data_IF_185668576076
#
_entry.id   IF_185668576076
#
_cell.length_a   1.000
_cell.length_b   1.000
_cell.length_c   1.000
_cell.angle_alpha   90.00
_cell.angle_beta   90.00
_cell.angle_gamma   90.00
#
_symmetry.space_group_name_H-M   'P 1'
#
loop_
_entity.id
_entity.type
_entity.pdbx_description
1 polymer ?
#
# COMPACT_ATOMS: atom_id res chain seq x y z
N UNK A 1 20.30 14.31 21.56
CA UNK A 1 21.00 13.41 20.97
C UNK A 1 20.59 12.56 19.32
N UNK A 2 19.28 13.15 18.93
CA UNK A 2 18.53 12.90 18.12
C UNK A 2 19.02 14.60 17.01
N UNK A 3 18.12 15.39 17.38
CA UNK A 3 18.86 16.88 16.75
C UNK A 3 20.10 17.38 17.11
N UNK A 4 21.13 16.98 17.67
CA UNK A 4 22.70 16.91 17.25
C UNK A 4 22.96 16.55 16.28
N UNK A 5 22.69 15.09 15.71
CA UNK A 5 22.54 14.12 14.62
C UNK A 5 22.69 14.94 13.39
N UNK A 6 20.81 15.44 13.47
CA UNK A 6 20.53 15.79 12.69
C UNK A 6 21.02 17.39 12.00
N UNK A 7 21.77 18.25 12.72
CA UNK A 7 22.48 19.41 12.76
C UNK A 7 24.39 19.17 12.47
N UNK A 8 24.11 18.06 12.14
CA UNK A 8 25.56 17.58 11.70
C UNK A 8 25.79 17.34 9.82
N UNK A 9 26.48 17.75 9.39
CA UNK A 9 26.63 17.45 7.72
C UNK A 9 27.22 15.60 7.62
N UNK A 10 27.78 15.04 8.53
CA UNK A 10 28.06 13.71 8.54
C UNK A 10 27.35 12.82 8.80
N UNK A 11 25.58 13.14 9.11
CA UNK A 11 24.66 12.10 9.68
C UNK A 11 23.39 12.51 9.40
N UNK A 12 22.60 11.90 8.30
CA UNK A 12 21.48 11.62 8.31
C UNK A 12 20.52 11.09 9.42
N UNK A 13 19.47 11.53 9.70
CA UNK A 13 17.99 10.79 11.36
C UNK A 13 17.26 10.80 10.16
N UNK A 14 16.70 9.43 10.52
CA UNK A 14 15.76 8.35 10.06
C UNK A 14 14.29 8.36 11.28
N UNK A 15 13.25 9.16 10.89
CA UNK A 15 12.60 8.62 11.99
C UNK A 15 11.70 7.27 11.79
N UNK A 16 11.43 6.82 12.38
CA UNK A 16 9.98 5.77 12.31
C UNK A 16 8.63 6.24 11.74
N UNK A 17 8.63 5.57 10.63
CA UNK A 17 7.16 5.78 10.22
C UNK A 17 6.09 5.27 11.67
N UNK A 18 5.52 6.11 11.39
CA UNK A 18 4.20 6.11 12.45
C UNK A 18 2.99 6.35 11.17
N UNK A 19 2.52 5.46 11.21
CA UNK A 19 0.41 5.40 10.67
C UNK A 19 -0.47 6.68 11.53
N UNK A 20 -0.79 7.48 10.22
CA UNK A 20 -1.70 8.32 10.92
C UNK A 20 -2.80 8.04 10.17
N UNK A 21 -4.46 8.38 11.31
CA UNK A 21 -5.24 8.24 10.99
C UNK A 21 -6.51 9.28 10.42
N UNK A 22 -5.72 10.33 9.63
CA UNK A 22 -5.90 11.16 8.68
C UNK A 22 -5.04 11.82 8.36
N UNK A 23 -4.76 12.58 7.19
CA UNK A 23 -3.67 13.82 6.21
C UNK A 23 -4.37 14.85 6.62
N UNK A 24 -5.59 15.38 6.46
CA UNK A 24 -6.41 16.57 6.13
C UNK A 24 -7.79 16.56 7.27
N UNK A 25 -7.88 17.80 7.46
CA UNK A 25 -9.07 17.77 8.67
C UNK A 25 -10.39 17.17 7.56
N UNK A 26 -11.33 16.85 8.71
CA UNK A 26 -12.71 16.53 8.16
C UNK A 26 -13.14 17.60 7.37
N UNK A 27 -13.88 17.35 6.07
CA UNK A 27 -14.69 18.14 5.08
C UNK A 27 -15.82 17.87 4.96
N UNK A 28 -17.06 18.64 4.74
CA UNK A 28 -17.96 18.28 4.69
C UNK A 28 -18.15 17.98 2.89
N UNK A 29 -17.47 17.80 1.96
CA UNK A 29 -17.43 17.73 0.96
C UNK A 29 -17.23 15.77 1.05
N UNK A 30 -17.93 15.55 -0.39
CA UNK A 30 -18.29 14.01 -0.85
C UNK A 30 -17.12 13.30 -1.07
N UNK A 31 -17.07 12.43 -0.14
CA UNK A 31 -15.94 11.79 0.10
C UNK A 31 -15.97 10.16 -0.72
N UNK A 32 -15.27 9.61 -1.06
CA UNK A 32 -15.08 8.25 -1.79
C UNK A 32 -14.38 7.34 -0.84
N UNK A 33 -14.49 5.80 -0.85
CA UNK A 33 -13.66 4.99 -0.29
C UNK A 33 -12.54 4.19 -1.20
N UNK A 34 -11.47 4.49 -0.81
CA UNK A 34 -10.25 3.81 -1.32
C UNK A 34 -9.74 2.36 -0.44
N UNK A 35 -8.66 1.39 -1.31
CA UNK A 35 -8.24 0.67 -0.70
C UNK A 35 -6.97 0.35 -0.53
N UNK A 36 -5.68 0.39 0.16
CA UNK A 36 -4.70 0.05 -0.45
C UNK A 36 -4.63 -1.42 -0.02
N UNK A 37 -3.95 -2.48 -0.96
CA UNK A 37 -3.44 -3.84 -0.53
C UNK A 37 -2.53 -4.20 -1.19
N UNK A 38 -1.82 -5.26 -0.09
CA UNK A 38 -0.42 -6.02 -0.40
C UNK A 38 -1.00 -7.11 0.04
N UNK A 39 0.27 -8.08 -0.61
CA UNK A 39 0.35 -9.63 -1.03
C UNK A 39 1.41 -10.26 -0.62
N UNK A 40 1.79 -10.71 0.66
CA UNK A 40 2.97 -11.55 0.68
C UNK A 40 2.58 -13.02 0.03
N UNK A 41 3.64 -13.49 -1.06
CA UNK A 41 2.93 -14.73 -1.20
C UNK A 41 3.91 -16.26 -1.33
N UNK A 42 3.74 -17.16 -1.96
CA UNK A 42 4.98 -18.38 -2.02
C UNK A 42 6.17 -18.03 -3.34
N UNK A 43 5.87 -17.33 -3.97
CA UNK A 43 6.76 -16.46 -4.86
C UNK A 43 6.17 -15.44 -6.14
N UNK A 44 6.65 -15.46 -7.22
CA UNK A 44 6.23 -14.61 -8.02
C UNK A 44 5.21 -14.77 -9.55
N UNK A 45 5.45 -16.36 -9.02
CA UNK A 45 4.22 -17.23 -10.53
C UNK A 45 3.10 -16.36 -9.52
N UNK A 46 2.15 -15.20 -10.15
CA UNK A 46 1.22 -15.25 -9.95
C UNK A 46 -0.17 -16.15 -10.66
N UNK A 47 0.33 -17.29 -11.21
CA UNK A 47 -0.51 -18.12 -12.10
C UNK A 47 -0.87 -19.35 -10.74
N UNK A 48 0.38 -19.70 -10.20
CA UNK A 48 0.71 -21.23 -9.74
C UNK A 48 0.68 -21.06 -7.76
N UNK A 49 1.35 -19.41 -7.90
CA UNK A 49 2.29 -19.24 -6.34
C UNK A 49 0.43 -19.35 -5.26
N UNK A 50 0.57 -18.93 -4.45
CA UNK A 50 -0.58 -18.75 -3.30
C UNK A 50 -0.24 -17.70 -2.25
N UNK A 51 -1.13 -16.76 -2.14
CA UNK A 51 -0.86 -16.00 -0.80
C UNK A 51 -0.67 -16.38 0.37
N UNK A 52 0.09 -15.78 1.05
CA UNK A 52 0.75 -15.99 2.51
C UNK A 52 0.40 -15.06 3.41
N UNK A 53 -0.05 -13.77 3.25
CA UNK A 53 -0.42 -12.58 3.97
C UNK A 53 -0.95 -11.68 3.15
N UNK A 54 -2.78 -11.37 3.59
CA UNK A 54 -3.02 -10.03 2.72
C UNK A 54 -2.99 -9.27 4.09
N UNK A 55 -2.87 -7.91 3.15
CA UNK A 55 -2.91 -6.59 4.18
C UNK A 55 -4.09 -5.75 3.10
N UNK A 56 -4.61 -4.74 3.86
CA UNK A 56 -5.46 -4.14 3.32
C UNK A 56 -5.90 -3.10 4.51
N UNK A 57 -5.68 -1.80 4.05
CA UNK A 57 -6.04 -0.42 4.89
C UNK A 57 -7.74 0.10 3.93
N UNK A 58 -8.25 0.48 3.95
CA UNK A 58 -9.31 1.39 4.03
C UNK A 58 -8.83 2.80 3.96
N UNK A 59 -9.32 3.72 3.06
CA UNK A 59 -9.11 5.07 3.76
C UNK A 59 -10.45 6.19 2.63
N UNK A 60 -10.46 7.37 3.41
CA UNK A 60 -11.40 8.36 2.57
C UNK A 60 -10.71 9.13 1.97
N UNK A 61 -10.81 9.56 0.75
CA UNK A 61 -10.52 10.52 0.29
C UNK A 61 -11.37 11.12 -0.92
N UNK A 62 -11.25 12.65 -1.02
CA UNK A 62 -11.65 13.29 -2.18
C UNK A 62 -11.40 13.36 -3.72
N UNK A 63 -11.95 13.79 -4.52
CA UNK A 63 -11.43 14.56 -6.29
C UNK A 63 -9.83 14.75 -6.32
N UNK A 64 -9.52 15.59 -5.30
CA UNK A 64 -8.03 16.26 -5.58
C UNK A 64 -7.26 15.10 -4.67
N UNK A 65 -7.16 13.75 -3.93
CA UNK A 65 -6.56 13.02 -3.54
C UNK A 65 -5.64 13.62 -1.89
N UNK A 66 -7.04 14.35 -1.06
CA UNK A 66 -6.66 14.83 -0.03
C UNK A 66 -7.55 13.45 0.69
N UNK A 67 -6.82 12.95 2.06
CA UNK A 67 -7.01 11.65 2.29
C UNK A 67 -7.48 12.45 3.79
N UNK A 68 -9.17 12.13 3.94
CA UNK A 68 -9.61 12.90 5.41
C UNK A 68 -9.73 11.52 6.88
N UNK A 69 -9.77 10.35 6.24
CA UNK A 69 -9.85 9.14 7.34
C UNK A 69 -9.06 7.90 6.96
N UNK A 70 -8.17 7.00 7.82
CA UNK A 70 -7.67 5.91 7.32
C UNK A 70 -7.94 4.76 8.61
N UNK A 71 -8.62 3.92 8.15
CA UNK A 71 -8.63 2.56 8.80
C UNK A 71 -7.28 2.20 9.19
N UNK A 72 -8.20 1.38 10.75
CA UNK A 72 -6.48 0.20 10.81
C UNK A 72 -6.15 -0.44 9.77
N UNK A 73 -4.74 -1.05 9.73
CA UNK A 73 -4.47 -2.14 8.91
C UNK A 73 -4.98 -3.11 9.63
N UNK A 74 -5.34 -3.85 8.34
CA UNK A 74 -6.09 -5.70 8.69
C UNK A 74 -4.94 -6.31 8.19
N UNK A 75 -4.72 -7.44 8.43
CA UNK A 75 -4.16 -8.45 8.31
C UNK A 75 -4.16 -9.72 8.48
N UNK A 76 -4.38 -10.42 7.09
CA UNK A 76 -5.02 -12.27 7.51
C UNK A 76 -3.64 -12.76 6.75
N UNK A 77 -3.02 -13.88 7.89
CA UNK A 77 -2.80 -14.95 7.12
C UNK A 77 -3.26 -15.98 6.08
N UNK A 78 -2.94 -16.67 5.47
CA UNK A 78 -3.32 -17.88 4.35
C UNK A 78 -2.51 -19.07 4.38
N UNK A 79 -3.11 -20.48 4.76
CA UNK A 79 -2.37 -21.93 4.97
C UNK A 79 -2.13 -21.84 3.21
N UNK A 80 -1.13 -22.09 2.64
CA UNK A 80 -0.88 -21.95 1.22
C UNK A 80 -0.86 -23.79 0.61
N UNK A 81 -1.47 -24.81 2.09
CA UNK A 81 -1.11 -25.97 1.42
C UNK A 81 -0.17 -27.22 1.22
N UNK A 82 1.03 -26.20 1.46
CA UNK A 82 2.41 -26.43 0.37
C UNK A 82 3.55 -25.89 1.55
N UNK A 83 4.82 -26.31 1.71
CA UNK A 83 5.61 -25.35 2.09
C UNK A 83 6.39 -23.82 1.70
N UNK A 84 6.25 -23.00 2.54
CA UNK A 84 6.69 -21.83 1.97
C UNK A 84 8.30 -21.95 1.65
N UNK A 85 8.46 -21.91 0.10
CA UNK A 85 10.26 -21.83 -0.19
C UNK A 85 10.81 -20.67 0.60
N UNK A 86 11.87 -21.42 1.61
CA UNK A 86 12.88 -20.96 2.17
C UNK A 86 13.30 -19.21 1.68
N UNK A 87 13.74 -19.04 0.48
CA UNK A 87 13.68 -17.45 0.14
C UNK A 87 12.67 -16.55 0.65
N UNK A 88 11.14 -17.25 0.62
CA UNK A 88 9.55 -16.26 0.97
C UNK A 88 9.83 -15.93 2.17
N UNK A 89 10.56 -16.88 2.79
CA UNK A 89 10.50 -17.14 4.17
C UNK A 89 11.93 -16.04 4.98
N UNK A 90 12.64 -16.07 4.15
CA UNK A 90 13.84 -15.22 4.56
C UNK A 90 13.48 -13.27 3.83
N UNK A 91 12.67 -12.96 3.15
CA UNK A 91 12.73 -12.08 2.70
C UNK A 91 11.33 -11.84 3.72
N UNK A 92 10.04 -12.29 3.67
CA UNK A 92 9.06 -11.74 4.68
C UNK A 92 9.02 -12.20 6.04
N UNK A 93 9.55 -13.25 6.67
CA UNK A 93 9.60 -13.65 7.89
C UNK A 93 8.50 -14.46 8.25
N UNK A 94 7.54 -14.96 7.11
CA UNK A 94 6.07 -15.72 7.42
C UNK A 94 6.89 -16.57 7.33
N UNK A 95 6.32 -17.93 8.68
CA UNK A 95 6.82 -19.63 8.18
C UNK A 95 6.15 -19.76 8.38
N UNK A 96 5.94 -21.58 8.07
CA UNK A 96 4.45 -22.44 8.13
C UNK A 96 4.12 -22.77 8.95
N UNK A 97 4.74 -22.53 10.16
CA UNK A 97 4.05 -22.35 11.47
C UNK A 97 3.06 -21.43 11.71
N UNK A 98 3.55 -20.18 11.11
CA UNK A 98 2.45 -19.10 11.42
C UNK A 98 1.26 -18.86 10.75
N UNK A 99 1.07 -19.81 9.14
CA UNK A 99 0.36 -19.73 8.46
C UNK A 99 -0.55 -20.69 8.80
N UNK A 100 -0.10 -22.20 9.22
CA UNK A 100 -0.84 -23.35 9.78
C UNK A 100 -2.52 -23.09 10.01
N UNK A 101 -3.12 -23.56 8.97
CA UNK A 101 -4.25 -23.74 9.24
C UNK A 101 -5.14 -22.11 9.32
N UNK A 102 -4.42 -21.07 9.08
CA UNK A 102 -5.04 -19.87 8.82
C UNK A 102 -5.77 -19.70 7.29
N UNK A 103 -6.76 -18.85 7.39
CA UNK A 103 -7.47 -18.43 6.32
C UNK A 103 -7.94 -17.21 6.58
N UNK A 104 -7.69 -16.25 4.95
CA UNK A 104 -7.90 -14.71 5.53
C UNK A 104 -9.96 -15.07 5.49
N UNK A 105 -10.15 -13.77 6.37
CA UNK A 105 -11.69 -13.86 6.53
C UNK A 105 -12.36 -13.16 4.71
N UNK A 106 -12.92 -13.85 4.34
CA UNK A 106 -13.50 -13.76 2.85
C UNK A 106 -14.70 -13.05 2.90
N UNK A 107 -15.40 -12.64 3.93
CA UNK A 107 -16.63 -12.27 4.07
C UNK A 107 -16.30 -10.46 4.32
N UNK A 108 -15.02 -10.14 6.06
CA UNK A 108 -14.61 -9.07 5.58
C UNK A 108 -13.99 -8.49 4.21
N UNK A 109 -13.40 -8.92 3.65
CA UNK A 109 -12.40 -8.70 2.15
C UNK A 109 -13.86 -8.38 1.68
N UNK A 110 -14.21 -9.27 0.76
CA UNK A 110 -15.73 -9.08 0.22
C UNK A 110 -16.49 -7.62 0.99
N UNK A 111 -16.89 -7.36 2.04
CA UNK A 111 -17.26 -6.46 2.75
C UNK A 111 -17.14 -4.76 1.79
N UNK A 112 -15.23 -4.77 2.41
CA UNK A 112 -14.54 -4.03 1.99
C UNK A 112 -14.30 -3.38 0.46
N UNK A 113 -14.43 -4.78 -0.74
CA UNK A 113 -14.17 -4.55 -1.79
C UNK A 113 -15.58 -4.10 -2.02
N UNK A 114 -16.86 -4.55 -1.36
CA UNK A 114 -18.16 -3.84 -2.40
C UNK A 114 -18.03 -2.34 -1.64
N UNK A 115 -17.76 -1.71 -0.62
CA UNK A 115 -17.41 -0.65 -0.26
C UNK A 115 -16.60 0.76 -1.05
N UNK A 116 -15.33 0.17 -1.35
CA UNK A 116 -14.27 1.21 -2.46
C UNK A 116 -14.60 0.77 -3.93
N UNK A 117 -14.48 2.41 -4.31
CA UNK A 117 -14.27 2.45 -5.54
C UNK A 117 -12.88 2.88 -6.13
N UNK A 118 -11.96 2.09 -5.77
CA UNK A 118 -10.30 2.65 -5.97
C UNK A 118 -10.06 1.46 -5.17
N UNK A 119 -8.88 0.87 -5.78
CA UNK A 119 -7.96 -0.34 -5.35
C UNK A 119 -6.89 0.56 -5.71
N UNK A 120 -5.64 0.24 -4.69
CA UNK A 120 -4.17 0.84 -5.07
C UNK A 120 -3.69 -0.36 -4.10
N UNK A 121 -2.49 -0.57 -5.36
CA UNK A 121 -1.43 -1.57 -4.41
C UNK A 121 0.07 -0.71 -5.07
N UNK A 122 1.36 -1.21 -3.78
CA UNK A 122 2.43 -0.64 -4.76
C UNK A 122 3.04 -2.02 -5.65
N UNK A 123 3.16 -1.86 -7.15
CA UNK A 123 3.19 -2.92 -8.05
C UNK A 123 1.88 -3.37 -8.69
N UNK A 124 1.10 -2.82 -8.58
CA UNK A 124 -0.18 -3.57 -8.44
C UNK A 124 -0.85 -4.77 -9.64
N UNK A 125 0.60 -4.47 -10.93
CA UNK A 125 0.47 -5.57 -11.87
C UNK A 125 0.72 -7.06 -11.04
N UNK A 126 1.27 -7.01 -9.87
CA UNK A 126 1.62 -8.04 -9.15
C UNK A 126 0.28 -8.66 -8.48
N UNK A 127 -0.06 -7.99 -7.34
CA UNK A 127 -1.08 -7.99 -6.57
C UNK A 127 -2.16 -8.06 -6.96
N UNK A 128 -2.59 -7.30 -8.17
CA UNK A 128 -3.93 -7.16 -8.71
C UNK A 128 -4.37 -9.01 -8.97
N UNK A 129 -2.98 -9.61 -9.80
CA UNK A 129 -3.70 -10.71 -10.72
C UNK A 129 -3.43 -12.13 -9.23
N UNK A 130 -2.90 -11.76 -8.39
CA UNK A 130 -3.08 -12.72 -7.38
C UNK A 130 -4.81 -12.66 -6.39
N UNK A 131 -4.88 -11.36 -6.49
CA UNK A 131 -6.27 -11.17 -5.79
C UNK A 131 -7.35 -11.30 -6.58
N UNK A 132 -7.15 -10.84 -8.10
CA UNK A 132 -8.45 -11.14 -8.21
C UNK A 132 -8.84 -12.59 -8.73
N UNK A 133 -7.75 -13.35 -8.62
CA UNK A 133 -7.76 -15.16 -8.73
C UNK A 133 -8.13 -15.05 -7.48
N UNK A 134 -8.07 -14.90 -5.95
CA UNK A 134 -8.51 -15.30 -5.21
C UNK A 134 -9.56 -14.75 -4.44
N UNK A 135 -9.89 -13.43 -4.99
CA UNK A 135 -11.22 -12.54 -4.75
C UNK A 135 -12.02 -11.84 -5.73
N UNK A 136 -12.85 -12.76 -6.79
CA UNK A 136 -13.30 -12.02 -8.04
C UNK A 136 -14.01 -10.95 -8.25
N UNK A 137 -14.66 -10.47 -7.50
CA UNK A 137 -15.08 -8.70 -6.72
C UNK A 137 -13.66 -8.11 -6.84
N UNK A 138 -12.91 -8.31 -6.58
CA UNK A 138 -11.84 -6.95 -7.13
C UNK A 138 -11.59 -6.78 -8.69
N UNK A 139 -12.08 -7.72 -9.57
CA UNK A 139 -12.29 -7.21 -11.20
C UNK A 139 -12.91 -6.41 -11.70
N UNK A 140 -13.77 -5.96 -10.77
CA UNK A 140 -15.05 -4.80 -11.13
C UNK A 140 -14.36 -3.37 -10.60
N UNK A 141 -12.89 -3.55 -9.66
CA UNK A 141 -12.74 -2.24 -9.17
C UNK A 141 -11.70 -1.74 -10.43
N UNK A 142 -11.86 -0.14 -10.17
CA UNK A 142 -10.88 0.73 -10.30
C UNK A 142 -9.43 0.35 -9.88
N UNK A 143 -8.81 0.19 -10.66
CA UNK A 143 -6.87 0.04 -9.94
C UNK A 143 -5.84 1.01 -10.36
N UNK A 144 -5.11 0.88 -9.45
CA UNK A 144 -3.99 2.16 -9.61
C UNK A 144 -2.75 1.60 -8.39
N UNK A 145 -1.80 1.82 -9.85
CA UNK A 145 -0.25 1.84 -9.16
C UNK A 145 0.50 2.30 -8.32
N UNK A 146 0.57 2.86 -7.32
CA UNK A 146 1.62 3.70 -6.66
C UNK A 146 3.04 3.61 -7.52
N UNK A 147 3.41 2.39 -7.75
CA UNK A 147 5.35 2.32 -8.30
C UNK A 147 5.19 3.14 -9.57
N UNK A 148 4.18 2.69 -10.49
CA UNK A 148 4.42 3.00 -11.89
C UNK A 148 3.68 4.02 -12.15
N UNK A 149 2.28 4.63 -11.64
CA UNK A 149 1.52 5.27 -12.17
C UNK A 149 1.48 6.90 -11.76
N UNK A 150 2.40 7.04 -10.08
CA UNK A 150 3.01 8.11 -10.29
C UNK A 150 4.02 8.36 -10.32
N UNK A 151 4.40 10.06 -11.20
CA UNK A 151 5.59 10.38 -11.54
C UNK A 151 6.32 10.88 -10.49
N UNK A 152 7.23 9.80 -9.93
CA UNK A 152 7.99 10.08 -8.82
C UNK A 152 9.57 11.03 -8.88
N UNK A 153 9.82 10.86 -10.27
CA UNK A 153 10.59 12.26 -10.13
C UNK A 153 10.34 13.64 -10.05
N UNK A 154 9.08 13.76 -10.16
CA UNK A 154 8.53 15.33 -10.11
C UNK A 154 8.46 15.84 -8.69
N UNK A 155 8.47 14.40 -7.60
CA UNK A 155 8.83 14.49 -5.95
C UNK A 155 10.16 13.93 -5.92
N UNK A 156 11.20 14.38 -6.69
CA UNK A 156 12.75 14.39 -6.32
C UNK A 156 12.82 13.00 -6.04
N UNK A 157 12.16 11.66 -6.45
CA UNK A 157 12.79 10.87 -6.50
C UNK A 157 12.90 9.84 -7.38
N UNK A 158 14.03 9.41 -7.36
CA UNK A 158 14.61 8.77 -9.17
C UNK A 158 14.80 7.23 -8.99
N UNK A 159 13.37 6.63 -7.92
CA UNK A 159 13.33 5.22 -7.70
C UNK A 159 11.79 5.14 -7.72
N UNK A 160 11.03 3.85 -7.49
CA UNK A 160 9.92 3.97 -6.93
C UNK A 160 10.00 2.73 -5.99
N UNK A 161 10.76 2.04 -5.25
CA UNK A 161 11.23 1.04 -4.27
C UNK A 161 10.01 1.94 -2.90
N UNK A 162 9.17 0.95 -2.15
CA UNK A 162 8.53 2.08 -1.03
C UNK A 162 9.22 2.53 -0.22
N UNK A 163 10.33 1.59 0.23
CA UNK A 163 11.59 2.14 1.72
C UNK A 163 12.06 3.27 0.97
N UNK A 164 12.59 3.58 -0.47
CA UNK A 164 13.18 4.21 -1.28
C UNK A 164 12.44 5.60 -0.51
N UNK A 165 10.62 5.36 -1.18
CA UNK A 165 10.11 6.52 -1.48
C UNK A 165 10.08 7.35 -0.04
N UNK A 166 10.00 5.82 1.32
CA UNK A 166 9.50 6.75 2.22
C UNK A 166 11.14 7.49 2.78
N UNK A 167 11.67 6.67 2.81
CA UNK A 167 13.56 7.60 2.72
C UNK A 167 12.91 8.99 2.25
N UNK A 168 13.32 9.11 0.75
CA UNK A 168 13.48 10.21 0.02
C UNK A 168 12.77 10.92 0.37
N UNK A 169 11.64 10.70 0.27
CA UNK A 169 10.32 12.09 0.39
C UNK A 169 9.74 11.87 1.35
N UNK A 170 9.64 10.86 2.65
CA UNK A 170 9.29 11.47 3.67
C UNK A 170 10.44 11.82 5.16
N UNK A 171 11.61 10.90 4.47
CA UNK A 171 12.62 11.12 5.78
C UNK A 171 12.30 10.08 6.55
N UNK A 172 11.76 9.08 6.31
CA UNK A 172 11.49 7.94 7.37
C UNK A 172 11.62 6.37 6.60
N UNK A 173 11.62 5.77 7.55
CA UNK A 173 12.37 3.91 7.64
C UNK A 173 11.13 3.48 8.07
N UNK A 174 10.45 2.09 7.32
CA UNK A 174 9.44 1.03 8.22
C UNK A 174 10.39 -0.38 7.88
N UNK A 175 9.90 -1.23 8.73
CA UNK A 175 10.46 -2.42 8.63
C UNK A 175 9.52 -3.21 7.45
N UNK A 176 9.80 -3.66 6.23
CA UNK A 176 8.82 -3.99 4.83
C UNK A 176 8.53 -5.10 5.25
N UNK A 177 7.94 -6.15 4.50
CA UNK A 177 7.54 -7.05 4.13
C UNK A 177 6.70 -7.60 4.96
N UNK A 178 5.53 -7.22 5.66
CA UNK A 178 4.55 -7.30 6.31
C UNK A 178 3.47 -6.41 5.71
N UNK A 179 2.35 -7.36 5.15
CA UNK A 179 1.86 -6.30 3.93
C UNK A 179 0.49 -5.58 5.01
N UNK A 180 0.30 -5.33 5.61
CA UNK A 180 -0.58 -4.69 6.83
C UNK A 180 0.05 -3.30 6.74
N UNK A 181 1.62 -2.97 7.00
CA UNK A 181 2.45 -2.62 7.15
C UNK A 181 2.69 -1.74 5.68
N UNK A 182 3.12 -2.27 4.82
CA UNK A 182 3.43 -2.27 3.45
C UNK A 182 2.14 -1.32 3.12
N UNK A 183 0.57 -1.67 3.45
CA UNK A 183 -0.59 -0.68 2.91
C UNK A 183 -0.06 0.57 3.41
N UNK A 184 -0.28 0.75 4.72
CA UNK A 184 0.36 1.58 5.58
C UNK A 184 1.24 3.22 4.95
N UNK A 185 2.05 2.33 4.77
CA UNK A 185 3.70 3.04 4.17
C UNK A 185 3.26 3.42 2.77
N UNK A 186 2.41 2.92 1.90
CA UNK A 186 1.85 2.75 0.63
C UNK A 186 0.51 4.37 0.73
N UNK A 187 0.25 4.19 1.33
CA UNK A 187 -0.81 5.42 1.75
C UNK A 187 -0.39 6.36 2.15
N UNK A 188 0.95 6.27 2.99
CA UNK A 188 1.52 7.70 3.27
C UNK A 188 2.59 8.12 2.21
N UNK A 189 2.88 7.81 1.43
CA UNK A 189 3.78 8.00 0.25
C UNK A 189 2.99 8.43 -0.44
N UNK A 190 1.24 8.16 -0.23
CA UNK A 190 0.70 8.89 -1.52
C UNK A 190 0.43 9.99 -0.81
N UNK A 191 -0.47 10.03 0.28
CA UNK A 191 -1.28 10.96 0.88
C UNK A 191 -0.63 12.19 0.80
N UNK A 192 0.80 12.48 1.48
CA UNK A 192 1.36 13.56 1.89
C UNK A 192 2.00 14.53 0.69
N UNK A 193 1.54 15.73 0.90
CA UNK A 193 1.77 16.54 -0.40
C UNK A 193 3.39 17.05 -0.17
N UNK A 194 3.47 17.11 -2.04
CA UNK A 194 4.84 17.88 -1.94
C UNK A 194 5.85 18.58 -2.63
N UNK A 195 4.53 18.94 -3.51
CA UNK A 195 5.29 19.59 -4.54
C UNK A 195 4.08 20.94 -4.50
N UNK A 196 4.61 21.83 -3.94
CA UNK A 196 3.15 22.79 -2.97
C UNK A 196 1.93 22.30 -2.28
N UNK A 197 0.69 22.38 -2.62
CA UNK A 197 -0.24 21.69 -2.03
C UNK A 197 -0.24 19.90 -2.92
N UNK A 198 0.16 19.84 -3.96
CA UNK A 198 -0.44 18.39 -4.84
C UNK A 198 0.26 17.25 -4.42
N UNK A 199 -0.19 16.19 -3.80
CA UNK A 199 0.45 15.02 -3.32
C UNK A 199 0.26 13.70 -4.24
N UNK A 200 1.17 12.99 -4.15
CA UNK A 200 1.42 11.72 -5.15
C UNK A 200 -0.20 11.18 -5.94
N UNK A 201 -0.98 11.28 -4.93
CA UNK A 201 -2.42 10.61 -4.76
C UNK A 201 -2.84 11.38 -5.70
N UNK A 202 -3.11 12.44 -5.76
CA UNK A 202 -3.85 12.93 -6.77
C UNK A 202 -3.74 13.08 -8.05
N UNK A 203 -2.05 13.04 -8.41
CA UNK A 203 -1.34 12.57 -9.61
C UNK A 203 -2.10 11.46 -10.12
N UNK A 204 -1.93 10.16 -9.37
CA UNK A 204 -2.57 9.24 -9.80
C UNK A 204 -4.24 8.93 -10.26
N UNK A 205 -5.40 9.77 -9.22
CA UNK A 205 -6.08 10.05 -9.89
C UNK A 205 -6.61 10.48 -11.19
N UNK A 206 -5.74 11.55 -11.28
CA UNK A 206 -5.57 12.19 -12.34
C UNK A 206 -5.28 11.65 -13.84
N UNK A 207 -4.42 10.76 -13.41
CA UNK A 207 -3.72 9.66 -14.93
C UNK A 207 -5.25 8.10 -14.84
N UNK A 208 -5.95 8.39 -13.71
CA UNK A 208 -7.12 7.03 -13.74
C UNK A 208 -8.11 7.13 -14.65
N UNK A 209 -8.62 9.21 -14.45
CA UNK A 209 -8.96 9.50 -15.15
C UNK A 209 -9.10 9.37 -16.95
N UNK A 210 -7.80 10.16 -17.08
CA UNK A 210 -7.42 10.10 -18.43
C UNK A 210 -7.42 8.71 -19.26
N UNK A 211 -7.64 7.46 -18.77
CA UNK A 211 -8.09 6.15 -19.60
C UNK A 211 -8.92 6.17 -19.67
N UNK A 212 -10.18 6.49 -18.41
CA UNK A 212 -11.21 5.94 -19.04
C UNK A 212 -11.97 6.96 -20.14
N UNK A 213 -11.54 7.95 -20.21
CA UNK A 213 -12.30 9.53 -21.27
C UNK A 213 -11.22 8.76 -22.83
N UNK A 214 -10.62 7.78 -23.16
CA UNK A 214 -10.35 7.57 -24.34
C UNK A 214 -10.66 6.28 -25.15
#
# INVERSE_FOLDING_TARGET
MAAQLEASEDYRVLRRFVPRPAYEQPSPAKVHRGLIVDVESTGLDTANDAIIELGLVAFEFDTHGRVYAVDEARSWFEDPGRPIPPECVELTGITDDMVRGQRIDDAAVEREIARAVLVIAHNAGFDRRMLERRFPGFADKHWGCSMQEVPWPRFGCRGSKLEYLLFRACGEFHTGHRAGDDCLATLHVLAVPRDGDVSPLQLLLEQARRVTHR
#
